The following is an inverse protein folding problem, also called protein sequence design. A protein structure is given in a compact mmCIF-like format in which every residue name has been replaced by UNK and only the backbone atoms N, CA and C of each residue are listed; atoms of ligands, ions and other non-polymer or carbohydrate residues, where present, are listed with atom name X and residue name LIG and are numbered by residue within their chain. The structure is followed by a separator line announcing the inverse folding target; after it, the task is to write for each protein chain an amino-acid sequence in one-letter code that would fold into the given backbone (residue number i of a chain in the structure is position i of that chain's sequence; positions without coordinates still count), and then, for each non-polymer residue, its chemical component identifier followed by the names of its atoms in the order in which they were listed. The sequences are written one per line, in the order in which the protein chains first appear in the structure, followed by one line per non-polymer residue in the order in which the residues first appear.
data_IF_231561008369
#
_entry.id   IF_231561008369
#
_cell.length_a   1.000
_cell.length_b   1.000
_cell.length_c   1.000
_cell.angle_alpha   90.00
_cell.angle_beta   90.00
_cell.angle_gamma   90.00
#
_symmetry.space_group_name_H-M   'P 1'
#
loop_
_entity.id
_entity.type
_entity.pdbx_description
1 polymer ?
#
# COMPACT_ATOMS: atom_id res chain seq x y z
N UNK A 1 -10.56 -1.45 20.28
CA UNK A 1 -11.35 -0.44 19.43
C UNK A 1 -10.52 0.62 18.84
N UNK A 2 -9.83 1.09 19.66
CA UNK A 2 -9.22 2.16 18.35
C UNK A 2 -7.90 1.81 17.50
N UNK A 3 -7.39 0.59 17.37
CA UNK A 3 -6.69 0.60 16.74
C UNK A 3 -7.54 -0.22 15.13
N UNK A 4 -8.42 -0.93 15.31
CA UNK A 4 -9.55 -1.00 14.02
C UNK A 4 -9.91 0.12 13.67
N UNK A 5 -10.57 1.36 14.00
CA UNK A 5 -11.22 2.60 14.05
C UNK A 5 -9.75 3.49 13.21
N UNK A 6 -8.50 3.89 13.48
CA UNK A 6 -7.54 4.46 13.45
C UNK A 6 -6.69 3.84 12.11
N UNK A 7 -7.26 2.53 12.07
CA UNK A 7 -6.57 1.65 10.48
C UNK A 7 -7.88 2.17 9.34
N UNK A 8 -8.92 1.58 9.85
CA UNK A 8 -10.49 2.10 9.18
C UNK A 8 -10.32 3.84 8.29
N UNK A 9 -9.46 4.59 9.22
CA UNK A 9 -9.23 5.85 8.78
C UNK A 9 -8.38 6.23 7.20
N UNK A 10 -7.64 5.18 7.52
CA UNK A 10 -6.51 5.04 6.41
C UNK A 10 -6.81 4.31 5.42
N UNK A 11 -7.83 3.44 5.30
CA UNK A 11 -8.82 3.01 4.67
C UNK A 11 -8.12 1.29 4.11
N UNK A 12 -8.52 1.02 5.40
CA UNK A 12 -7.71 -0.07 5.55
C UNK A 12 -8.90 -0.90 5.83
N UNK A 13 -9.39 -2.36 5.36
CA UNK A 13 -11.20 -3.05 5.93
C UNK A 13 -9.99 -4.00 7.06
N UNK A 14 -10.53 -3.75 7.97
CA UNK A 14 -9.41 -4.44 9.16
C UNK A 14 -10.49 -5.89 9.48
N UNK A 15 -11.16 -6.09 9.29
CA UNK A 15 -12.16 -7.49 9.19
C UNK A 15 -11.92 -8.06 8.66
N UNK A 16 -11.85 -7.90 6.97
CA UNK A 16 -11.45 -8.95 6.30
C UNK A 16 -10.04 -8.89 5.86
N UNK A 17 -9.08 -8.13 6.38
CA UNK A 17 -7.58 -8.62 6.77
C UNK A 17 -7.43 -9.42 7.50
N UNK A 18 -8.17 -9.61 8.74
CA UNK A 18 -8.28 -10.30 10.31
C UNK A 18 -8.83 -11.39 9.80
N UNK A 19 -9.77 -11.71 8.61
CA UNK A 19 -10.17 -12.58 8.24
C UNK A 19 -9.29 -13.60 7.57
N UNK A 20 -8.41 -12.52 6.65
CA UNK A 20 -7.08 -13.80 6.07
C UNK A 20 -6.44 -14.85 6.49
N UNK A 21 -6.31 -13.73 7.85
CA UNK A 21 -5.15 -14.47 8.75
C UNK A 21 -6.21 -15.49 9.38
N UNK A 22 -7.40 -16.06 9.48
CA UNK A 22 -8.38 -16.65 10.05
C UNK A 22 -8.85 -16.17 11.57
N UNK A 23 -8.82 -14.98 11.44
CA UNK A 23 -9.14 -14.66 12.88
C UNK A 23 -8.08 -14.37 13.81
N UNK A 24 -6.99 -14.85 13.52
CA UNK A 24 -5.43 -14.51 14.11
C UNK A 24 -4.94 -12.81 14.21
N UNK A 25 -5.33 -12.46 15.49
CA UNK A 25 -4.99 -10.79 15.48
C UNK A 25 -3.29 -11.02 15.60
N UNK A 26 -3.09 -11.40 16.45
CA UNK A 26 -1.20 -11.43 16.83
C UNK A 26 -1.08 -11.77 15.44
N UNK A 27 -1.22 -12.53 14.66
CA UNK A 27 -0.58 -12.82 13.27
C UNK A 27 -0.89 -11.43 12.34
N UNK A 28 -1.78 -11.09 11.94
CA UNK A 28 -2.42 -10.27 11.56
C UNK A 28 -1.69 -8.61 11.61
N UNK A 29 -1.35 -8.48 13.13
CA UNK A 29 -0.94 -6.88 13.19
C UNK A 29 0.79 -7.30 13.48
N UNK A 30 0.86 -8.53 13.22
CA UNK A 30 2.95 -8.62 12.82
C UNK A 30 3.10 -8.40 11.49
N UNK A 31 1.74 -9.19 10.42
CA UNK A 31 2.15 -8.67 9.67
C UNK A 31 1.90 -6.91 9.33
N UNK A 32 1.44 -6.48 9.52
CA UNK A 32 0.92 -4.91 9.29
C UNK A 32 1.92 -4.14 10.05
N UNK A 33 3.07 -4.82 11.09
CA UNK A 33 4.29 -4.13 11.18
C UNK A 33 5.27 -4.37 10.32
N UNK A 34 5.31 -6.00 9.44
CA UNK A 34 6.27 -6.06 9.02
C UNK A 34 5.95 -5.16 7.28
N UNK A 35 4.77 -4.80 7.37
CA UNK A 35 4.68 -3.87 5.83
C UNK A 35 5.20 -2.27 6.11
N UNK A 36 5.57 -2.01 7.02
CA UNK A 36 6.51 -1.00 7.56
C UNK A 36 8.12 -0.74 7.22
N UNK A 37 8.63 -2.09 6.90
CA UNK A 37 10.15 -2.01 6.52
C UNK A 37 9.98 -2.97 5.21
N UNK A 38 8.40 -3.10 4.33
CA UNK A 38 8.84 -3.34 2.66
C UNK A 38 9.49 -2.00 2.24
N UNK A 39 10.30 -2.72 1.26
CA UNK A 39 10.81 -2.09 0.43
C UNK A 39 10.01 -1.55 -1.33
N UNK A 40 8.91 -1.67 -1.37
CA UNK A 40 8.12 -1.56 -2.83
C UNK A 40 7.68 -0.07 -3.18
N UNK A 41 7.88 -0.05 -1.96
CA UNK A 41 7.20 1.54 -2.52
C UNK A 41 8.61 2.78 -2.09
N UNK A 42 9.34 2.77 -1.70
CA UNK A 42 10.83 2.95 -2.13
C UNK A 42 11.42 2.77 -3.63
N UNK A 43 11.47 1.51 -3.40
CA UNK A 43 11.91 0.92 -4.73
C UNK A 43 11.00 1.69 -6.04
N UNK A 44 9.32 2.18 -5.73
CA UNK A 44 8.62 2.09 -7.33
C UNK A 44 8.90 3.72 -7.44
N UNK A 45 9.30 4.91 -5.98
CA UNK A 45 9.55 5.80 -6.14
C UNK A 45 10.66 6.43 -7.03
N UNK A 46 11.82 5.31 -6.57
CA UNK A 46 13.00 5.26 -7.02
C UNK A 46 13.20 5.32 -8.61
N UNK A 47 12.66 4.13 -8.74
CA UNK A 47 12.23 3.76 -10.27
C UNK A 47 11.43 4.49 -10.96
N UNK A 48 10.50 5.34 -10.71
CA UNK A 48 9.55 6.07 -11.66
C UNK A 48 9.82 7.18 -11.72
N UNK A 49 11.25 8.18 -10.75
CA UNK A 49 11.80 9.13 -10.86
C UNK A 49 13.40 9.08 -11.90
N UNK A 50 13.81 7.88 -12.08
CA UNK A 50 14.61 7.58 -12.87
C UNK A 50 14.07 7.20 -14.33
N UNK A 51 13.18 7.09 -14.09
CA UNK A 51 12.11 7.10 -15.35
C UNK A 51 12.03 5.49 -16.39
N UNK A 52 12.09 4.67 -15.69
CA UNK A 52 12.77 3.15 -15.82
C UNK A 52 10.83 2.40 -15.55
N UNK A 53 9.85 3.26 -16.17
CA UNK A 53 8.54 2.24 -16.37
C UNK A 53 8.25 0.79 -15.89
N UNK A 54 9.82 0.33 -16.89
CA UNK A 54 9.33 -1.29 -16.74
C UNK A 54 9.78 -2.12 -15.08
N UNK A 55 10.85 -1.46 -14.27
CA UNK A 55 10.78 -1.51 -13.10
C UNK A 55 9.73 -0.69 -11.99
N UNK A 56 9.62 0.66 -12.27
CA UNK A 56 8.49 0.99 -11.85
C UNK A 56 7.23 0.39 -11.01
N UNK A 57 6.87 -0.39 -12.87
CA UNK A 57 5.67 -1.17 -12.92
C UNK A 57 5.64 -2.57 -11.71
N UNK A 58 7.12 -2.67 -12.18
CA UNK A 58 7.12 -4.21 -10.76
C UNK A 58 6.89 -3.55 -9.71
N UNK A 59 7.94 -2.62 -9.49
CA UNK A 59 7.48 -2.21 -7.74
C UNK A 59 6.40 -1.87 -7.30
N UNK A 60 5.89 -1.21 -8.03
CA UNK A 60 4.31 -0.70 -7.51
C UNK A 60 3.50 -1.95 -7.49
N UNK A 61 3.70 -3.37 -8.70
CA UNK A 61 2.94 -4.30 -8.61
C UNK A 61 2.83 -5.55 -7.11
N UNK A 62 4.44 -5.28 -6.87
CA UNK A 62 4.52 -6.03 -5.56
C UNK A 62 4.16 -4.74 -4.49
N UNK A 63 4.02 -3.55 -4.53
CA UNK A 63 3.25 -2.94 -3.63
C UNK A 63 1.77 -3.39 -3.39
N UNK A 64 1.25 -3.22 -4.37
CA UNK A 64 -0.62 -3.69 -4.63
C UNK A 64 -0.71 -5.26 -3.97
N UNK A 65 0.59 -6.19 -4.45
CA UNK A 65 0.24 -7.55 -3.85
C UNK A 65 0.42 -7.51 -2.38
N UNK A 66 1.39 -6.88 -1.79
CA UNK A 66 1.45 -6.46 -0.21
C UNK A 66 0.07 -6.15 0.28
N UNK A 67 -0.21 -4.90 -0.32
CA UNK A 67 -1.55 -3.98 0.60
C UNK A 67 -2.80 -5.10 0.11
N UNK A 68 -2.83 -5.61 -1.01
CA UNK A 68 -4.26 -6.47 -1.01
C UNK A 68 -4.27 -7.66 0.06
N UNK A 69 -3.24 -8.49 0.20
CA UNK A 69 -2.96 -9.36 0.84
C UNK A 69 -3.18 -8.99 2.71
N UNK A 70 -3.43 -7.52 3.07
CA UNK A 70 -2.92 -7.04 4.97
C UNK A 70 -4.92 -6.01 4.19
N UNK A 71 -5.14 -6.38 3.37
CA UNK A 71 -6.88 -5.09 3.03
C UNK A 71 -5.99 -3.83 3.15
N UNK A 72 -4.72 -3.14 2.72
CA UNK A 72 -4.73 -1.70 2.73
C UNK A 72 -5.68 -1.26 1.76
N UNK A 73 -6.94 -0.88 1.35
CA UNK A 73 -8.00 -1.25 0.30
C UNK A 73 -7.28 0.08 -0.61
N UNK A 74 -6.89 1.27 0.04
CA UNK A 74 -7.18 2.71 -0.32
C UNK A 74 -5.72 2.53 -1.14
N UNK A 75 -4.75 2.28 -0.70
CA UNK A 75 -3.12 1.90 -1.65
C UNK A 75 -3.46 0.98 -2.42
N UNK A 76 -3.98 -0.25 -1.91
CA UNK A 76 -4.06 -0.82 -3.01
C UNK A 76 -4.54 -0.66 -4.35
N UNK A 77 -5.89 0.09 -4.32
CA UNK A 77 -6.81 0.99 -5.26
C UNK A 77 -5.94 1.74 -6.05
N UNK A 78 -5.27 2.77 -5.46
CA UNK A 78 -3.79 3.12 -6.14
C UNK A 78 -3.10 2.99 -6.96
N UNK A 79 -2.21 1.95 -5.99
CA UNK A 79 -1.22 1.17 -6.85
C UNK A 79 -2.01 0.29 -7.78
N UNK A 80 -3.13 -0.39 -8.23
CA UNK A 80 -3.29 -0.93 -8.88
C UNK A 80 -3.70 0.04 -10.45
N UNK A 81 -4.09 1.24 -9.55
CA UNK A 81 -4.64 2.02 -11.19
C UNK A 81 -3.12 2.61 -11.74
N UNK A 82 -2.03 3.20 -10.44
CA UNK A 82 -0.71 3.03 -11.05
C UNK A 82 -0.49 1.57 -12.29
N UNK A 83 -0.07 0.97 -12.07
CA UNK A 83 -0.05 -0.63 -12.47
C UNK A 83 -1.03 -0.05 -13.83
N UNK A 84 -2.17 -0.18 -13.99
CA UNK A 84 -2.79 -0.18 -15.26
C UNK A 84 -2.65 0.76 -15.74
N UNK A 85 -2.30 2.60 -15.42
CA UNK A 85 -1.99 3.45 -16.39
C UNK A 85 -0.40 3.20 -16.96
N UNK A 86 0.15 2.45 -16.60
CA UNK A 86 2.05 2.18 -16.75
C UNK A 86 1.14 1.02 -17.72
N UNK A 87 1.02 -0.17 -17.71
CA UNK A 87 0.55 -0.63 -18.41
C UNK A 87 -0.45 -0.77 -19.75
N UNK A 88 -0.86 0.27 -20.12
CA UNK A 88 -1.61 0.88 -20.99
C UNK A 88 -0.97 1.98 -21.59
N UNK A 89 0.31 2.79 -21.19
CA UNK A 89 0.89 3.80 -21.71
C UNK A 89 0.08 4.55 -21.35
N UNK A 90 -0.50 5.07 -20.10
CA UNK A 90 -0.54 6.61 -20.12
C UNK A 90 0.22 7.49 -20.08
N UNK A 91 0.02 8.90 -19.92
CA UNK A 91 0.68 10.19 -20.39
C UNK A 91 1.21 10.16 -18.94
N UNK A 92 2.76 10.45 -18.94
CA UNK A 92 3.62 11.04 -17.75
C UNK A 92 2.61 11.69 -16.67
N UNK A 93 1.94 12.57 -16.81
CA UNK A 93 1.70 13.32 -15.90
C UNK A 93 0.67 12.50 -15.21
N UNK A 94 -0.20 11.66 -15.73
CA UNK A 94 -1.68 11.19 -15.07
C UNK A 94 -1.13 9.85 -14.23
N UNK A 95 0.46 9.07 -14.68
CA UNK A 95 1.21 8.32 -13.59
C UNK A 95 1.48 9.13 -12.87
N UNK A 96 1.95 10.22 -12.76
CA UNK A 96 2.42 10.85 -11.65
C UNK A 96 1.59 11.50 -10.31
N UNK A 97 0.25 11.88 -11.10
CA UNK A 97 -0.89 12.48 -10.29
C UNK A 97 -1.72 10.72 -9.24
N UNK A 98 -1.36 9.76 -10.62
CA UNK A 98 -1.57 8.36 -9.53
C UNK A 98 -0.10 7.84 -8.49
N UNK A 99 0.69 8.07 -8.95
CA UNK A 99 2.26 7.55 -7.82
C UNK A 99 2.02 8.94 -6.92
N UNK A 100 1.51 9.98 -6.66
CA UNK A 100 0.82 11.15 -5.60
C UNK A 100 0.41 10.55 -4.88
N UNK A 101 -1.02 9.73 -5.47
CA UNK A 101 -1.81 9.06 -4.46
C UNK A 101 -1.55 7.94 -4.01
N UNK A 102 -0.05 6.72 -4.65
CA UNK A 102 0.41 5.80 -3.85
C UNK A 102 0.71 6.44 -2.89
N UNK A 103 1.99 7.71 -2.80
CA UNK A 103 2.91 8.28 -1.90
C UNK A 103 1.44 8.64 -0.50
N UNK A 104 0.66 9.73 -0.69
CA UNK A 104 -0.61 10.04 0.58
C UNK A 104 -0.53 8.38 0.97
N UNK A 105 -1.22 7.81 0.16
CA UNK A 105 -1.73 6.33 1.03
C UNK A 105 -1.26 5.68 1.66
N UNK A 106 0.38 5.44 1.36
CA UNK A 106 1.11 4.95 1.68
C UNK A 106 1.70 5.48 2.79
N UNK A 107 1.36 6.70 2.98
CA UNK A 107 2.20 7.62 4.41
C UNK A 107 0.83 7.16 5.53
N UNK A 108 -0.50 7.81 4.96
CA UNK A 108 -1.31 8.01 6.06
C UNK A 108 -1.33 6.26 6.43
N UNK A 109 -1.22 5.30 5.93
CA UNK A 109 -1.17 3.30 6.25
C UNK A 109 -0.25 3.30 7.16
N UNK A 110 1.08 3.53 6.78
CA UNK A 110 2.18 3.46 7.90
C UNK A 110 2.10 4.27 8.96
N UNK A 111 1.77 5.81 8.99
CA UNK A 111 1.03 6.21 10.54
C UNK A 111 -0.06 5.63 10.98
N UNK A 112 -1.29 5.37 10.55
CA UNK A 112 -2.14 4.54 11.25
C UNK A 112 -1.45 3.35 11.47
N UNK A 113 -0.57 2.01 11.34
CA UNK A 113 -0.19 1.01 11.88
C UNK A 113 0.77 1.78 13.10
N UNK A 114 1.55 2.92 12.76
CA UNK A 114 2.49 2.74 14.03
C UNK A 114 1.82 3.68 14.91
N UNK A 115 0.75 4.31 15.30
CA UNK A 115 0.05 4.97 15.72
C UNK A 115 -0.93 3.97 16.63
N UNK A 116 -1.28 2.82 16.10
CA UNK A 116 -1.84 1.57 16.79
C UNK A 116 -1.26 0.23 17.43
N UNK A 117 -1.05 0.04 16.59
CA UNK A 117 0.05 -1.80 16.90
C UNK A 117 1.78 -1.19 17.32
N UNK A 118 2.38 -0.21 17.00
CA UNK A 118 3.97 0.11 17.35
C UNK A 118 3.79 0.99 18.62
N UNK A 119 3.43 -0.02 19.78
CA UNK A 119 4.62 0.27 21.46
C UNK A 119 5.49 -0.77 21.26
#
# INVERSE_FOLDING_TARGET
MQIKVTLEQAGVDYDKGLERFMGNVALYHKFLLKFLVDGSYADFVKELAAGDLVLAEKSVHTLKGTSGNLSLMRLFEAADATVQAIRTGQGSEEIKELAEKVGESYEETCQAIRLSIGE
#
